data_IF_053226338834
#
_entry.id   IF_053226338834
#
_cell.length_a   1.000
_cell.length_b   1.000
_cell.length_c   1.000
_cell.angle_alpha   90.00
_cell.angle_beta   90.00
_cell.angle_gamma   90.00
#
_symmetry.space_group_name_H-M   'P 1'
#
loop_
_entity.id
_entity.type
_entity.pdbx_description
1 polymer ?
#
# COMPACT_ATOMS: atom_id res chain seq x y z
N UNK A 1 -41.89 -3.36 7.55
CA UNK A 1 -41.72 -2.54 6.26
C UNK A 1 -40.39 -2.70 6.65
N UNK A 2 -39.92 -3.09 5.26
CA UNK A 2 -38.07 -3.28 5.19
C UNK A 2 -38.04 -1.89 4.45
N UNK A 3 -37.33 -1.25 4.78
CA UNK A 3 -36.56 0.06 4.20
C UNK A 3 -36.24 -0.11 2.45
N UNK A 4 -36.78 0.59 1.81
CA UNK A 4 -36.40 0.59 0.22
C UNK A 4 -34.97 1.14 0.62
N UNK A 5 -34.02 0.20 0.95
CA UNK A 5 -32.37 0.59 0.25
C UNK A 5 -32.45 1.07 -0.74
N UNK A 6 -32.70 2.42 -1.26
CA UNK A 6 -32.18 2.96 -2.60
C UNK A 6 -30.80 2.67 -3.03
N UNK A 7 -30.74 1.58 -3.39
CA UNK A 7 -29.31 1.24 -4.04
C UNK A 7 -28.95 2.26 -5.14
N UNK A 8 -27.74 2.85 -4.67
CA UNK A 8 -26.97 4.02 -5.51
C UNK A 8 -25.97 2.97 -6.55
N UNK A 9 -27.27 2.78 -7.43
CA UNK A 9 -26.26 2.11 -8.95
C UNK A 9 -24.72 2.36 -9.30
N UNK A 10 -24.65 3.56 -9.03
CA UNK A 10 -23.72 4.33 -9.81
C UNK A 10 -22.46 4.06 -8.72
N UNK A 11 -22.65 4.38 -7.90
CA UNK A 11 -21.35 3.82 -6.14
C UNK A 11 -21.03 2.27 -6.62
N UNK A 12 -22.14 2.00 -6.86
CA UNK A 12 -21.34 0.22 -7.03
C UNK A 12 -20.97 0.05 -8.27
N UNK A 13 -21.25 0.60 -9.78
CA UNK A 13 -20.44 0.04 -10.32
C UNK A 13 -19.04 0.82 -10.27
N UNK A 14 -18.58 1.78 -9.85
CA UNK A 14 -17.82 2.46 -9.68
C UNK A 14 -16.62 1.59 -8.67
N UNK A 15 -17.40 1.22 -7.69
CA UNK A 15 -16.66 0.08 -6.86
C UNK A 15 -16.27 -1.01 -7.39
N UNK A 16 -16.75 -1.30 -8.35
CA UNK A 16 -16.57 -2.72 -8.65
C UNK A 16 -14.93 -2.13 -10.16
N UNK A 17 -15.42 -1.01 -10.59
CA UNK A 17 -14.33 -0.47 -11.96
C UNK A 17 -12.95 -0.63 -10.42
N UNK A 18 -13.11 -0.07 -9.71
CA UNK A 18 -11.68 0.55 -8.72
C UNK A 18 -11.45 -0.91 -7.96
N UNK A 19 -12.37 -1.57 -7.63
CA UNK A 19 -12.28 -3.23 -7.49
C UNK A 19 -11.11 -4.39 -8.72
N UNK A 20 -11.67 -4.00 -9.84
CA UNK A 20 -10.80 -4.29 -11.09
C UNK A 20 -9.36 -3.58 -10.71
N UNK A 21 -9.37 -1.99 -11.13
CA UNK A 21 -8.40 -1.56 -10.90
C UNK A 21 -7.32 -1.81 -9.76
N UNK A 22 -7.91 -1.92 -8.53
CA UNK A 22 -7.14 -2.24 -7.84
C UNK A 22 -6.38 -4.08 -7.84
N UNK A 23 -7.31 -4.62 -8.49
CA UNK A 23 -7.11 -6.35 -8.34
C UNK A 23 -5.74 -6.30 -8.93
N UNK A 24 -5.96 -5.48 -10.41
CA UNK A 24 -4.81 -6.30 -11.24
C UNK A 24 -3.21 -4.78 -11.23
N UNK A 25 -3.68 -3.19 -10.88
CA UNK A 25 -2.90 -2.58 -10.76
C UNK A 25 -2.41 -1.93 -9.05
N UNK A 26 -3.05 -2.84 -8.21
CA UNK A 26 -3.30 -1.89 -6.93
C UNK A 26 -1.37 -1.92 -6.59
N UNK A 27 -0.81 -2.50 -6.34
CA UNK A 27 0.94 -2.39 -6.34
C UNK A 27 2.01 -1.23 -6.95
N UNK A 28 1.13 -1.49 -7.87
CA UNK A 28 1.70 -0.38 -9.17
C UNK A 28 1.27 1.14 -8.22
N UNK A 29 -0.49 1.12 -8.27
CA UNK A 29 -0.89 2.70 -7.73
C UNK A 29 0.07 2.81 -6.38
N UNK A 30 0.07 1.36 -5.59
CA UNK A 30 1.05 1.94 -3.94
C UNK A 30 1.98 2.35 -4.09
N UNK A 31 3.29 2.06 -5.14
CA UNK A 31 4.32 2.24 -5.46
C UNK A 31 4.32 4.23 -5.85
N UNK A 32 3.28 4.57 -7.06
CA UNK A 32 3.09 5.79 -7.22
C UNK A 32 1.99 6.68 -6.03
N UNK A 33 1.97 5.77 -5.44
CA UNK A 33 1.23 7.00 -4.28
C UNK A 33 2.05 6.89 -3.31
N UNK A 34 3.14 6.15 -2.63
CA UNK A 34 4.02 6.29 -1.38
C UNK A 34 4.72 7.31 -2.01
N UNK A 35 5.63 6.88 -3.09
CA UNK A 35 6.59 7.96 -3.62
C UNK A 35 6.13 9.64 -3.73
N UNK A 36 5.15 9.71 -4.02
CA UNK A 36 4.33 11.28 -4.21
C UNK A 36 3.99 11.46 -3.20
N UNK A 37 3.81 10.73 -1.52
CA UNK A 37 3.81 11.01 -0.34
C UNK A 37 5.12 11.33 -0.01
N UNK A 38 5.86 10.54 -0.47
CA UNK A 38 6.86 10.92 0.33
C UNK A 38 7.84 12.03 -0.47
N UNK A 39 7.92 12.29 -1.40
CA UNK A 39 8.43 13.18 -2.57
C UNK A 39 7.79 14.37 -1.95
N UNK A 40 6.55 14.92 -1.45
CA UNK A 40 6.04 15.85 -1.39
C UNK A 40 5.98 16.23 0.30
N UNK A 41 6.05 15.12 1.31
CA UNK A 41 7.37 15.26 2.49
C UNK A 41 7.92 15.62 2.45
N UNK A 42 9.48 15.17 1.84
CA UNK A 42 10.84 15.41 1.90
C UNK A 42 11.26 16.64 1.12
N UNK A 43 10.39 17.13 0.30
CA UNK A 43 10.61 18.55 -0.38
C UNK A 43 9.78 19.57 0.57
N UNK A 44 9.42 19.21 0.90
CA UNK A 44 8.34 20.38 2.31
C UNK A 44 9.71 20.67 3.23
N UNK A 45 9.93 19.29 3.64
CA UNK A 45 10.86 19.37 5.08
C UNK A 45 11.94 20.39 4.41
N UNK A 46 12.62 20.17 3.43
CA UNK A 46 14.24 20.54 2.93
C UNK A 46 13.79 21.84 2.20
N UNK A 47 12.82 22.62 1.79
CA UNK A 47 12.45 23.51 1.50
C UNK A 47 12.33 24.51 2.64
N UNK A 48 11.72 24.15 4.15
CA UNK A 48 11.55 24.93 5.39
C UNK A 48 13.08 25.23 5.93
N UNK A 49 14.22 23.55 6.10
CA UNK A 49 15.15 23.85 6.40
C UNK A 49 16.14 24.65 5.69
N UNK A 50 15.95 24.60 4.93
CA UNK A 50 17.16 25.27 3.40
C UNK A 50 16.83 26.53 3.49
N UNK A 51 15.29 27.34 3.80
CA UNK A 51 15.07 28.24 3.49
C UNK A 51 15.25 29.33 5.43
N UNK A 52 15.38 28.64 6.05
CA UNK A 52 15.78 28.95 7.75
C UNK A 52 17.27 29.06 7.26
N UNK A 53 17.96 28.01 7.41
CA UNK A 53 19.25 28.33 6.95
C UNK A 53 19.97 29.27 6.03
N UNK A 54 19.89 29.37 5.02
CA UNK A 54 19.94 30.42 4.05
C UNK A 54 19.21 31.41 3.36
N UNK A 55 18.18 31.89 4.31
CA UNK A 55 17.55 33.34 4.17
C UNK A 55 16.83 33.31 2.85
N UNK A 56 17.31 32.48 1.34
CA UNK A 56 17.15 32.45 0.46
C UNK A 56 15.86 31.54 0.13
N UNK A 57 14.95 32.11 -0.72
CA UNK A 57 13.83 31.80 -1.69
C UNK A 57 14.50 30.72 -2.86
N UNK A 58 15.42 31.52 -3.77
CA UNK A 58 15.96 31.08 -4.96
C UNK A 58 16.91 29.02 -4.34
N UNK A 59 17.51 29.35 -3.56
CA UNK A 59 17.98 28.04 -3.55
C UNK A 59 17.44 27.16 -2.74
N UNK A 60 16.48 27.14 -1.44
CA UNK A 60 15.60 26.61 -0.73
C UNK A 60 14.83 25.80 -2.35
N UNK A 61 13.89 26.44 -3.25
CA UNK A 61 13.33 26.58 -4.31
C UNK A 61 14.28 25.54 -5.34
N UNK A 62 15.10 25.03 -5.73
CA UNK A 62 16.29 24.27 -6.18
C UNK A 62 16.26 22.70 -5.07
N UNK A 63 16.64 23.20 -4.25
CA UNK A 63 16.85 22.63 -3.20
C UNK A 63 15.69 21.56 -3.28
N UNK A 64 14.49 22.00 -2.74
CA UNK A 64 13.32 21.28 -3.03
C UNK A 64 12.93 20.21 -4.03
N UNK A 65 13.03 21.08 -5.28
CA UNK A 65 12.73 20.24 -6.81
C UNK A 65 13.76 19.29 -6.89
N UNK A 66 15.09 19.33 -7.01
CA UNK A 66 15.62 17.86 -5.90
C UNK A 66 15.38 17.05 -4.95
N UNK A 67 14.70 17.30 -3.48
CA UNK A 67 13.90 16.42 -3.68
C UNK A 67 13.08 15.68 -3.87
N UNK A 68 12.06 16.29 -4.52
CA UNK A 68 10.58 16.10 -5.18
C UNK A 68 11.79 14.69 -5.86
N UNK A 69 12.73 15.03 -6.88
CA UNK A 69 12.89 13.99 -7.66
C UNK A 69 13.76 12.70 -6.52
N UNK A 70 14.53 12.72 -5.63
CA UNK A 70 14.67 11.87 -4.73
C UNK A 70 14.08 11.31 -3.96
N UNK A 71 12.97 12.09 -3.58
CA UNK A 71 11.70 11.72 -2.54
C UNK A 71 10.75 10.79 -3.73
N UNK A 72 10.58 10.87 -5.09
CA UNK A 72 10.03 9.58 -5.55
C UNK A 72 10.60 8.83 -6.03
N UNK A 73 11.97 8.71 -6.52
CA UNK A 73 12.72 7.59 -6.57
C UNK A 73 12.89 6.65 -5.32
N UNK A 74 12.88 7.70 -4.06
CA UNK A 74 12.82 6.18 -3.26
C UNK A 74 11.76 5.80 -1.85
N UNK A 75 10.67 6.61 -2.36
CA UNK A 75 9.24 6.67 -1.70
C UNK A 75 8.75 5.52 -1.30
N UNK A 76 8.91 4.31 -2.16
CA UNK A 76 8.30 3.27 -2.61
C UNK A 76 9.19 2.22 -1.87
N UNK A 77 10.60 2.15 -1.68
CA UNK A 77 11.73 1.81 -0.61
C UNK A 77 11.69 1.79 0.62
N UNK A 78 11.27 3.37 1.08
CA UNK A 78 11.12 3.68 2.48
C UNK A 78 9.66 3.22 2.80
N UNK A 79 8.73 3.30 1.73
CA UNK A 79 6.95 2.57 2.39
C UNK A 79 7.48 1.33 2.71
N UNK A 80 8.08 0.39 2.00
CA UNK A 80 8.44 -0.93 2.35
C UNK A 80 9.09 -1.67 3.47
N UNK A 81 10.12 -0.49 3.76
CA UNK A 81 11.07 -0.40 4.76
C UNK A 81 10.23 -0.48 6.28
N UNK A 82 9.16 0.71 5.95
CA UNK A 82 8.42 1.36 7.01
C UNK A 82 7.47 -0.13 7.44
N UNK A 83 7.02 -0.24 6.89
CA UNK A 83 6.04 -1.97 7.04
C UNK A 83 6.47 -2.65 7.66
N UNK A 84 7.96 -3.06 6.82
CA UNK A 84 8.74 -3.90 7.86
C UNK A 84 8.87 -3.68 8.90
N UNK A 85 9.10 -2.61 9.17
CA UNK A 85 9.83 -2.26 10.46
C UNK A 85 9.03 -1.84 11.56
N UNK A 86 7.44 -1.76 11.09
CA UNK A 86 6.41 -1.72 11.87
C UNK A 86 6.14 -3.06 12.37
N UNK A 87 5.89 -4.02 11.49
CA UNK A 87 5.55 -5.36 11.54
C UNK A 87 6.01 -6.16 12.03
N UNK A 88 8.04 -6.07 11.88
CA UNK A 88 8.79 -6.75 12.80
C UNK A 88 8.52 -6.54 14.23
N UNK A 89 8.34 -4.90 14.55
CA UNK A 89 8.75 -4.39 15.87
C UNK A 89 7.45 -5.31 16.68
N UNK A 90 6.19 -5.42 16.34
CA UNK A 90 4.83 -6.09 16.29
C UNK A 90 5.20 -7.60 16.82
N UNK A 91 5.53 -8.24 15.74
CA UNK A 91 5.77 -9.90 15.82
C UNK A 91 7.30 -10.08 16.83
N UNK A 92 7.98 -9.14 17.14
CA UNK A 92 8.86 -9.59 17.73
C UNK A 92 8.61 -9.20 19.49
N UNK A 93 7.92 -7.96 20.09
CA UNK A 93 7.08 -7.75 20.74
C UNK A 93 6.14 -9.01 21.32
N UNK A 94 5.69 -10.05 20.27
CA UNK A 94 4.55 -10.64 20.62
C UNK A 94 5.64 -12.14 21.19
N UNK A 95 6.41 -12.47 20.58
CA UNK A 95 7.35 -13.43 20.66
C UNK A 95 8.45 -13.26 21.69
N UNK A 96 8.53 -12.19 22.66
CA UNK A 96 9.93 -11.85 23.49
C UNK A 96 8.93 -10.54 24.44
N UNK A 97 8.19 -11.09 25.36
CA UNK A 97 7.59 -10.57 26.19
C UNK A 97 7.75 -9.70 27.07
N UNK A 98 9.07 -10.77 27.59
CA UNK A 98 10.34 -10.41 28.73
C UNK A 98 10.90 -9.40 28.33
N UNK A 99 10.71 -8.51 29.86
CA UNK A 99 11.22 -6.51 29.64
C UNK A 99 12.98 -6.48 29.61
N UNK A 100 13.67 -7.66 29.09
CA UNK A 100 14.48 -7.75 29.06
C UNK A 100 15.25 -7.41 27.65
N UNK A 101 14.82 -5.98 26.59
CA UNK A 101 15.25 -5.96 25.46
C UNK A 101 16.29 -5.40 25.71
N UNK A 102 17.68 -6.69 25.43
CA UNK A 102 18.54 -6.67 25.12
C UNK A 102 18.94 -7.17 23.37
N UNK A 103 20.22 -7.23 23.51
CA UNK A 103 20.62 -8.08 22.33
C UNK A 103 19.61 -8.78 21.24
N UNK A 104 19.17 -9.35 21.92
CA UNK A 104 18.49 -10.94 21.55
C UNK A 104 16.98 -9.92 20.37
N UNK A 105 16.56 -9.41 21.71
CA UNK A 105 15.36 -8.29 20.87
C UNK A 105 15.83 -7.60 19.42
N UNK A 106 16.77 -7.01 19.34
CA UNK A 106 17.20 -6.58 18.22
C UNK A 106 18.14 -7.24 16.87
N UNK A 107 18.37 -8.39 17.40
CA UNK A 107 19.10 -9.74 16.66
C UNK A 107 17.48 -10.06 16.03
N UNK A 108 16.90 -10.42 16.47
CA UNK A 108 15.35 -10.99 15.86
C UNK A 108 14.54 -10.57 15.35
N UNK A 109 14.20 -8.74 15.68
CA UNK A 109 13.62 -8.12 14.97
C UNK A 109 14.09 -7.65 13.56
N UNK A 110 15.42 -7.54 13.84
CA UNK A 110 16.53 -7.70 12.51
C UNK A 110 16.28 -8.41 11.20
N UNK A 111 16.25 -9.37 11.96
CA UNK A 111 16.28 -11.11 10.87
C UNK A 111 14.52 -10.73 10.56
N UNK A 112 13.42 -10.73 11.09
CA UNK A 112 12.29 -10.29 10.93
C UNK A 112 12.16 -9.17 10.20
N UNK A 113 13.03 -8.15 9.75
CA UNK A 113 12.86 -7.10 9.28
C UNK A 113 13.52 -7.62 7.59
N UNK A 114 14.08 -8.91 7.31
CA UNK A 114 14.64 -8.72 6.40
C UNK A 114 13.93 -9.92 5.78
N UNK A 115 13.19 -11.16 6.57
CA UNK A 115 11.91 -11.22 6.28
C UNK A 115 10.93 -10.92 5.73
N UNK A 116 10.43 -10.38 6.23
CA UNK A 116 9.06 -9.46 5.98
C UNK A 116 9.18 -8.29 4.81
N UNK A 117 10.79 -7.75 4.75
CA UNK A 117 10.72 -6.82 3.56
C UNK A 117 10.66 -7.84 2.07
N UNK A 118 11.25 -9.03 2.54
CA UNK A 118 10.86 -9.75 0.74
C UNK A 118 9.74 -10.02 0.48
N UNK A 119 8.97 -10.66 2.17
CA UNK A 119 7.22 -11.58 1.45
C UNK A 119 6.48 -10.22 1.55
N UNK A 120 6.86 -8.61 1.70
CA UNK A 120 6.12 -7.38 1.48
C UNK A 120 5.62 -7.32 0.01
N UNK A 121 6.62 -7.60 -0.48
CA UNK A 121 6.13 -7.73 -2.11
C UNK A 121 5.23 -8.77 -2.61
N UNK A 122 4.75 -9.78 -1.86
CA UNK A 122 4.06 -10.63 -2.73
C UNK A 122 2.73 -10.88 -1.14
N UNK A 123 3.10 -10.24 -0.10
CA UNK A 123 1.94 -10.01 0.74
C UNK A 123 1.25 -8.59 0.24
N UNK A 124 1.84 -7.69 -0.09
CA UNK A 124 1.10 -6.47 -0.71
C UNK A 124 0.04 -6.68 -1.81
N UNK A 125 0.72 -7.55 -2.85
CA UNK A 125 0.02 -8.00 -4.08
C UNK A 125 -1.34 -8.72 -3.87
N UNK A 126 -1.24 -9.91 -2.73
CA UNK A 126 -2.30 -10.56 -2.27
C UNK A 126 -3.16 -9.81 -1.31
N UNK A 127 -3.07 -8.92 -1.13
CA UNK A 127 -3.87 -7.67 -0.20
C UNK A 127 -4.67 -6.45 -1.00
N UNK A 128 -4.05 -6.57 -2.01
CA UNK A 128 -4.39 -5.42 -3.16
C UNK A 128 -5.46 -6.99 -3.85
N UNK A 129 -5.17 -7.40 -4.51
CA UNK A 129 -5.89 -8.38 -5.20
C UNK A 129 -7.10 -8.80 -4.57
N UNK A 130 -7.13 -9.20 -3.08
CA UNK A 130 -8.27 -9.63 -2.25
C UNK A 130 -9.09 -8.36 -1.99
N UNK A 131 -8.80 -7.29 -1.90
CA UNK A 131 -9.41 -6.30 -1.68
C UNK A 131 -10.08 -5.74 -2.73
N UNK A 132 -9.84 -5.64 -4.12
CA UNK A 132 -10.19 -5.40 -5.39
C UNK A 132 -11.50 -6.59 -5.41
N UNK A 133 -11.15 -7.82 -5.22
CA UNK A 133 -12.19 -9.06 -5.62
C UNK A 133 -13.08 -8.78 -4.64
N UNK A 134 -12.90 -8.26 -3.51
CA UNK A 134 -14.10 -8.38 -2.34
C UNK A 134 -14.72 -7.05 -2.83
N UNK A 135 -14.21 -5.90 -3.48
CA UNK A 135 -14.86 -4.89 -3.37
C UNK A 135 -15.91 -5.13 -4.83
N UNK A 136 -15.45 -6.09 -6.03
CA UNK A 136 -15.98 -6.73 -7.26
C UNK A 136 -17.60 -7.13 -6.90
N UNK A 137 -17.22 -8.28 -5.81
CA UNK A 137 -17.89 -9.25 -5.24
C UNK A 137 -18.93 -8.53 -4.40
N UNK A 138 -18.89 -7.45 -3.85
CA UNK A 138 -20.24 -6.59 -3.47
C UNK A 138 -20.85 -5.71 -4.32
N UNK A 139 -19.89 -5.18 -4.87
CA UNK A 139 -21.09 -4.41 -6.08
C UNK A 139 -21.59 -5.52 -7.28
N UNK A 140 -20.70 -6.22 -7.74
CA UNK A 140 -21.81 -7.53 -8.39
C UNK A 140 -23.17 -8.19 -7.64
N UNK A 141 -22.66 -8.62 -6.62
CA UNK A 141 -24.03 -8.79 -5.60
C UNK A 141 -25.44 -8.02 -5.50
N UNK A 142 -24.56 -6.22 -5.27
CA UNK A 142 -26.05 -5.91 -4.91
C UNK A 142 -26.16 -5.33 -6.24
N UNK A 143 -25.84 -5.26 -7.34
CA UNK A 143 -26.18 -5.12 -9.05
C UNK A 143 -27.21 -6.29 -9.50
N UNK A 144 -27.85 -7.21 -8.97
CA UNK A 144 -28.51 -8.13 -8.24
C UNK A 144 -28.10 -9.99 -9.04
N UNK A 145 -26.86 -9.71 -9.25
CA UNK A 145 -26.31 -10.90 -9.82
C UNK A 145 -25.73 -11.98 -8.54
N UNK A 146 -26.62 -13.13 -9.37
CA UNK A 146 -26.34 -14.24 -8.79
C UNK A 146 -25.31 -14.92 -7.77
N UNK A 147 -24.94 -14.86 -6.76
CA UNK A 147 -23.87 -14.98 -5.39
C UNK A 147 -22.93 -15.94 -5.68
N UNK A 148 -23.76 -17.48 -6.01
CA UNK A 148 -22.38 -18.40 -6.70
C UNK A 148 -21.95 -17.99 -7.92
N UNK A 149 -22.34 -17.32 -9.05
CA UNK A 149 -21.80 -16.60 -10.20
C UNK A 149 -20.73 -15.54 -10.08
N UNK A 150 -21.14 -15.06 -8.96
CA UNK A 150 -20.62 -13.74 -8.01
C UNK A 150 -19.18 -14.36 -8.04
N UNK A 151 -18.56 -15.22 -7.08
CA UNK A 151 -18.43 -15.54 -6.39
C UNK A 151 -16.94 -16.73 -7.27
N UNK A 152 -17.38 -17.17 -8.42
CA UNK A 152 -16.87 -17.70 -9.37
C UNK A 152 -16.01 -17.11 -10.14
N UNK A 153 -16.56 -15.60 -10.36
CA UNK A 153 -16.34 -14.56 -11.25
C UNK A 153 -14.64 -13.68 -10.42
N UNK A 154 -15.08 -13.77 -9.07
CA UNK A 154 -14.47 -13.39 -8.13
C UNK A 154 -13.09 -14.48 -8.15
N UNK A 155 -12.72 -15.15 -7.76
CA UNK A 155 -11.79 -16.44 -7.60
C UNK A 155 -11.25 -16.50 -9.05
N UNK A 156 -12.00 -15.78 -10.38
CA UNK A 156 -10.95 -16.37 -11.45
C UNK A 156 -10.29 -14.96 -11.48
N UNK A 157 -10.98 -13.56 -11.00
CA UNK A 157 -10.10 -12.47 -10.78
C UNK A 157 -9.00 -12.42 -9.63
N UNK A 158 -9.33 -13.14 -8.70
CA UNK A 158 -8.65 -13.27 -7.69
C UNK A 158 -6.92 -13.46 -7.92
N UNK A 159 -7.21 -15.06 -8.76
CA UNK A 159 -6.21 -15.70 -9.67
C UNK A 159 -5.52 -14.75 -10.22
N UNK A 160 -5.89 -14.09 -11.25
CA UNK A 160 -5.83 -13.27 -12.44
C UNK A 160 -4.80 -12.12 -11.78
N UNK A 161 -5.60 -11.86 -10.94
CA UNK A 161 -5.18 -10.46 -10.55
C UNK A 161 -3.56 -10.30 -9.62
N UNK A 162 -3.38 -11.63 -8.81
CA UNK A 162 -2.47 -12.17 -8.22
C UNK A 162 -1.28 -12.14 -8.63
N UNK A 163 -1.50 -13.19 -9.44
CA UNK A 163 -0.94 -13.82 -10.94
C UNK A 163 -0.37 -12.59 -11.33
N UNK A 164 -0.76 -11.20 -12.04
CA UNK A 164 -0.39 -10.19 -12.78
C UNK A 164 0.56 -9.63 -12.20
N UNK A 165 0.06 -8.97 -10.73
CA UNK A 165 1.21 -8.31 -9.81
C UNK A 165 2.06 -9.40 -9.48
N UNK A 166 2.18 -10.47 -9.41
CA UNK A 166 3.68 -10.90 -9.50
C UNK A 166 4.19 -10.73 -10.22
N UNK A 167 3.83 -11.15 -11.29
CA UNK A 167 4.32 -11.35 -13.11
C UNK A 167 5.06 -10.10 -13.42
N UNK A 168 4.65 -8.70 -12.82
CA UNK A 168 4.97 -7.41 -13.06
C UNK A 168 5.89 -6.96 -11.86
N UNK A 169 6.57 -8.08 -11.59
CA UNK A 169 8.35 -7.99 -11.14
C UNK A 169 9.01 -8.16 -11.75
N UNK A 170 9.30 -8.76 -12.82
CA UNK A 170 10.06 -8.51 -14.03
C UNK A 170 10.16 -7.07 -14.59
#
# INVERSE_FOLDING_TARGET
MSAVEYIDVPAYVIMTILGVALSFWGKQLARILSSIVFSAFLSYLTWIHSFRLWNSVAISTLLMLIAIVVGFLAGFLIYKLAISTLFAYIATGILIPSIEKGILFLLVMMLLIAIVYILSGYILSLLFALTGTIMIYKGITTLGLNGIAALIVCIIILVLGFYNQVKSKV
#
